data_IF_111734610305
#
_entry.id   IF_111734610305
#
_cell.length_a   1.000
_cell.length_b   1.000
_cell.length_c   1.000
_cell.angle_alpha   90.00
_cell.angle_beta   90.00
_cell.angle_gamma   90.00
#
_symmetry.space_group_name_H-M   'P 1'
#
loop_
_entity.id
_entity.type
_entity.pdbx_description
1 polymer ?
#
# COMPACT_ATOMS: atom_id res chain seq x y z
N UNK A 1 -7.66 6.09 -7.30
CA UNK A 1 -7.20 7.31 -7.14
C UNK A 1 -6.15 7.93 -6.48
N UNK A 2 -5.49 9.43 -7.55
CA UNK A 2 -4.57 9.65 -6.53
C UNK A 2 -4.80 11.52 -5.82
N UNK A 3 -4.31 11.73 -4.76
CA UNK A 3 -4.55 13.02 -4.16
C UNK A 3 -2.84 13.18 -3.40
N UNK A 4 -2.61 14.32 -4.18
CA UNK A 4 -0.90 14.79 -4.58
C UNK A 4 -1.86 16.68 -3.66
N UNK A 5 -0.59 16.42 -2.71
CA UNK A 5 -0.35 18.01 -1.97
C UNK A 5 0.70 17.81 -1.40
N UNK A 6 1.16 19.02 -1.11
CA UNK A 6 2.54 19.84 -0.37
C UNK A 6 2.45 18.98 1.03
N UNK A 7 3.42 19.71 1.59
CA UNK A 7 3.00 19.42 3.68
C UNK A 7 2.55 20.37 3.83
N UNK A 8 1.81 19.88 5.01
CA UNK A 8 1.04 21.19 5.10
C UNK A 8 -0.80 21.09 4.67
N UNK A 9 -0.57 20.40 3.61
CA UNK A 9 -2.08 20.94 2.79
C UNK A 9 -3.14 20.21 3.41
N UNK A 10 -3.53 19.71 4.50
CA UNK A 10 -4.96 18.51 4.91
C UNK A 10 -4.43 17.43 4.45
N UNK A 11 -4.16 16.88 3.81
CA UNK A 11 -4.00 15.54 3.47
C UNK A 11 -4.43 14.50 4.31
N UNK A 12 -3.59 14.47 5.38
CA UNK A 12 -4.36 13.63 6.72
C UNK A 12 -5.76 13.99 7.06
N UNK A 13 -6.34 14.90 6.95
CA UNK A 13 -7.20 15.41 7.82
C UNK A 13 -8.39 14.99 6.60
N UNK A 14 -8.04 15.19 5.51
CA UNK A 14 -9.04 14.46 4.07
C UNK A 14 -8.95 13.33 4.80
N UNK A 15 -8.00 12.26 4.48
CA UNK A 15 -8.10 11.26 5.12
C UNK A 15 -9.04 10.44 6.33
N UNK A 16 -8.84 11.49 7.38
CA UNK A 16 -9.86 11.26 8.56
C UNK A 16 -11.30 11.22 8.22
N UNK A 17 -11.66 12.15 7.21
CA UNK A 17 -12.87 12.90 7.18
C UNK A 17 -13.37 11.50 6.03
N UNK A 18 -12.81 10.99 5.51
CA UNK A 18 -13.10 9.84 4.43
C UNK A 18 -13.60 8.77 5.40
N UNK A 19 -12.39 8.62 6.25
CA UNK A 19 -12.66 7.57 7.64
C UNK A 19 -13.96 7.65 7.66
N UNK A 20 -14.52 8.95 8.35
CA UNK A 20 -15.69 9.52 9.37
C UNK A 20 -17.00 8.72 8.31
N UNK A 21 -16.92 9.54 6.90
CA UNK A 21 -18.24 9.37 5.93
C UNK A 21 -18.54 8.11 5.81
N UNK A 22 -17.07 7.39 4.95
CA UNK A 22 -17.69 5.42 5.24
C UNK A 22 -17.75 4.64 6.33
N UNK A 23 -17.53 5.36 7.75
CA UNK A 23 -18.44 4.78 8.64
C UNK A 23 -19.50 4.80 8.44
N UNK A 24 -19.89 5.98 8.48
CA UNK A 24 -21.29 6.55 8.32
C UNK A 24 -22.15 6.13 7.50
N UNK A 25 -21.88 6.54 6.05
CA UNK A 25 -22.44 5.22 4.91
C UNK A 25 -22.71 4.01 5.31
N UNK A 26 -21.65 3.13 5.94
CA UNK A 26 -22.14 1.80 6.42
C UNK A 26 -22.58 1.27 7.37
N UNK A 27 -22.83 2.56 8.19
CA UNK A 27 -23.70 2.30 9.77
C UNK A 27 -22.87 1.89 10.37
N UNK A 28 -21.38 1.75 10.62
CA UNK A 28 -20.42 0.68 11.71
C UNK A 28 -20.75 1.13 12.44
N UNK A 29 -20.66 0.15 13.93
CA UNK A 29 -20.87 0.38 14.92
C UNK A 29 -19.14 0.27 15.49
N UNK A 30 -19.01 1.41 16.26
CA UNK A 30 -17.51 0.81 17.10
C UNK A 30 -16.71 -0.14 17.40
N UNK A 31 -17.84 -1.06 18.06
CA UNK A 31 -17.47 -2.40 18.76
C UNK A 31 -17.41 -3.41 17.43
N UNK A 32 -17.93 -3.02 16.18
CA UNK A 32 -17.87 -4.09 15.08
C UNK A 32 -16.15 -3.84 14.48
N UNK A 33 -15.49 -5.51 14.51
CA UNK A 33 -13.96 -5.44 14.06
C UNK A 33 -14.03 -5.38 12.73
N UNK A 34 -15.32 -5.36 11.67
CA UNK A 34 -15.16 -5.14 10.87
C UNK A 34 -14.58 -3.88 9.86
N UNK A 35 -13.54 -4.06 9.89
CA UNK A 35 -13.10 -2.55 9.50
C UNK A 35 -13.19 -2.63 7.75
N UNK A 36 -13.82 -1.46 7.36
CA UNK A 36 -14.41 -1.57 5.74
C UNK A 36 -13.04 -0.58 4.85
N UNK A 37 -12.25 0.16 5.55
CA UNK A 37 -10.93 0.86 5.41
C UNK A 37 -9.60 0.33 5.67
N UNK A 38 -8.77 0.06 5.12
CA UNK A 38 -7.25 -0.38 4.98
C UNK A 38 -6.68 1.01 5.26
N UNK A 39 -6.24 1.82 6.19
CA UNK A 39 -5.45 2.25 5.97
C UNK A 39 -3.91 2.65 6.30
N UNK A 40 -2.82 2.69 5.22
CA UNK A 40 -1.48 2.01 5.39
C UNK A 40 -0.44 3.49 4.64
N UNK A 41 0.77 2.94 5.52
CA UNK A 41 1.77 4.00 4.97
C UNK A 41 3.09 3.06 4.76
N UNK A 42 4.14 3.75 3.79
CA UNK A 42 5.76 3.34 4.00
C UNK A 42 6.16 3.37 5.50
N UNK A 43 6.39 4.65 6.20
CA UNK A 43 6.72 5.14 7.39
C UNK A 43 6.03 4.75 8.36
N UNK A 44 6.01 4.32 9.64
CA UNK A 44 5.70 4.38 11.01
C UNK A 44 5.20 5.94 11.27
N UNK A 45 5.99 6.86 10.78
CA UNK A 45 5.87 8.10 11.55
C UNK A 45 3.85 8.75 10.20
N UNK A 46 4.64 8.46 8.86
CA UNK A 46 3.35 8.52 8.75
C UNK A 46 1.73 7.60 9.01
N UNK A 47 1.87 6.37 9.09
CA UNK A 47 1.11 5.28 9.59
C UNK A 47 0.26 5.94 10.86
N UNK A 48 1.72 6.59 12.09
CA UNK A 48 0.77 7.42 13.26
C UNK A 48 0.01 7.90 12.90
N UNK A 49 0.17 9.28 12.07
CA UNK A 49 -0.37 10.20 11.70
C UNK A 49 -2.14 10.09 11.02
N UNK A 50 -2.17 8.92 10.26
CA UNK A 50 -3.19 8.23 9.74
C UNK A 50 -3.96 7.16 10.63
N UNK A 51 -3.23 6.48 11.71
CA UNK A 51 -4.04 5.99 12.59
C UNK A 51 -4.01 4.61 11.88
N UNK A 52 -2.90 4.39 11.20
CA UNK A 52 -3.57 2.84 9.77
C UNK A 52 -2.19 2.24 10.05
N UNK A 53 -1.81 1.34 9.60
CA UNK A 53 -0.77 0.29 9.59
C UNK A 53 0.20 0.27 8.87
N UNK A 54 1.89 0.04 9.06
CA UNK A 54 2.72 0.12 8.19
C UNK A 54 2.45 -1.45 7.14
N UNK A 55 2.67 -0.82 5.68
CA UNK A 55 2.44 -1.79 4.43
C UNK A 55 2.81 -3.10 4.62
N UNK A 56 4.33 -3.33 5.58
CA UNK A 56 4.93 -4.23 5.66
C UNK A 56 4.55 -5.22 6.81
N UNK A 57 3.37 -4.55 7.97
CA UNK A 57 2.70 -5.42 9.01
C UNK A 57 1.56 -5.24 8.51
N UNK A 58 0.66 -4.99 7.47
CA UNK A 58 -0.70 -4.92 7.14
C UNK A 58 -0.36 -5.82 5.88
N UNK A 59 0.79 -6.69 5.59
CA UNK A 59 0.74 -7.37 4.14
C UNK A 59 1.16 -8.57 5.01
N UNK A 60 1.84 -8.73 6.10
CA UNK A 60 2.21 -9.49 6.74
C UNK A 60 3.98 -10.30 5.82
N UNK A 61 4.75 -9.37 5.65
CA UNK A 61 5.77 -9.68 5.32
C UNK A 61 6.92 -10.01 6.41
N UNK A 62 7.62 -10.80 6.61
CA UNK A 62 8.38 -11.22 7.93
C UNK A 62 9.97 -10.41 7.93
N UNK A 63 10.39 -10.21 6.86
CA UNK A 63 11.58 -9.29 6.73
C UNK A 63 11.61 -8.23 6.84
N UNK A 64 11.67 -7.84 8.13
CA UNK A 64 12.25 -6.38 8.28
C UNK A 64 13.03 -5.57 7.72
N UNK A 65 13.76 -6.49 6.94
CA UNK A 65 15.24 -5.81 5.90
C UNK A 65 14.91 -4.80 5.10
N UNK A 66 15.49 -3.49 5.25
CA UNK A 66 14.93 -2.42 3.76
C UNK A 66 15.06 -3.12 2.15
N UNK A 67 15.39 -4.22 2.61
CA UNK A 67 15.71 -4.59 0.60
C UNK A 67 14.63 -5.69 0.84
N UNK A 68 13.99 -5.99 1.67
CA UNK A 68 12.57 -6.52 1.52
C UNK A 68 11.52 -7.37 0.23
N UNK A 69 11.64 -5.69 -0.29
CA UNK A 69 10.81 -5.35 -1.46
C UNK A 69 11.65 -5.17 -2.75
N UNK A 70 13.13 -5.31 -2.49
CA UNK A 70 14.11 -6.36 -3.53
C UNK A 70 14.47 -6.98 -3.91
N UNK A 71 14.04 -8.34 -3.30
CA UNK A 71 13.33 -9.69 -4.02
C UNK A 71 12.51 -9.58 -4.45
N UNK A 72 12.37 -10.53 -5.83
CA UNK A 72 11.68 -11.08 -6.44
C UNK A 72 10.43 -11.65 -5.46
N UNK A 73 9.12 -10.98 -6.09
CA UNK A 73 7.61 -11.55 -5.16
C UNK A 73 7.88 -13.13 -4.74
N UNK A 74 7.42 -13.02 -3.02
CA UNK A 74 7.17 -14.54 -3.08
C UNK A 74 6.01 -14.43 -1.81
N UNK A 75 4.98 -15.81 -2.68
CA UNK A 75 3.87 -15.89 -2.18
C UNK A 75 3.83 -16.17 -0.54
N UNK A 76 2.96 -15.53 0.05
CA UNK A 76 2.73 -16.31 1.37
C UNK A 76 2.69 -17.81 1.43
N UNK A 77 2.29 -18.74 0.75
CA UNK A 77 1.51 -19.91 0.07
C UNK A 77 3.21 -20.83 0.15
N UNK A 78 3.79 -20.37 -0.44
CA UNK A 78 5.72 -21.11 -0.11
C UNK A 78 6.61 -20.90 1.41
N UNK A 79 6.09 -19.82 2.04
CA UNK A 79 6.74 -20.02 3.07
C UNK A 79 6.55 -20.89 4.41
N UNK A 80 7.21 -21.51 4.92
CA UNK A 80 6.90 -22.15 5.93
C UNK A 80 6.49 -22.07 7.21
N UNK A 81 5.45 -21.05 7.04
CA UNK A 81 4.73 -20.74 7.86
C UNK A 81 3.32 -19.61 7.27
N UNK A 82 3.56 -19.42 6.61
CA UNK A 82 2.94 -17.91 5.01
C UNK A 82 1.18 -18.50 5.21
N UNK A 83 1.23 -19.82 5.05
CA UNK A 83 -0.40 -20.48 4.63
C UNK A 83 -1.48 -19.59 5.96
N UNK A 84 -0.94 -20.12 7.62
CA UNK A 84 -1.78 -19.38 8.47
C UNK A 84 -1.87 -18.02 8.46
N UNK A 85 -1.02 -17.27 8.43
CA UNK A 85 -0.39 -15.93 8.26
C UNK A 85 -1.81 -15.47 6.88
N UNK A 86 -1.52 -16.04 5.98
CA UNK A 86 -2.07 -15.59 4.60
C UNK A 86 -3.91 -16.03 5.00
N UNK A 87 -4.45 -16.77 5.41
CA UNK A 87 -5.84 -17.34 6.48
C UNK A 87 -6.08 -16.01 6.93
N UNK A 88 -5.24 -15.99 8.54
CA UNK A 88 -5.31 -14.86 8.88
C UNK A 88 -5.56 -13.39 8.76
N UNK A 89 -5.02 -13.22 7.83
CA UNK A 89 -5.14 -11.55 6.85
C UNK A 89 -6.55 -11.64 5.77
N UNK A 90 -6.51 -13.19 5.26
CA UNK A 90 -7.83 -12.97 4.70
C UNK A 90 -8.89 -13.12 5.59
N UNK A 91 -9.48 -13.16 6.72
CA UNK A 91 -10.08 -13.11 7.64
C UNK A 91 -10.13 -11.68 8.18
N UNK A 92 -9.21 -11.12 8.79
CA UNK A 92 -8.68 -9.83 8.98
C UNK A 92 -9.50 -8.76 7.77
N UNK A 93 -9.02 -9.08 6.77
CA UNK A 93 -9.54 -8.08 5.43
C UNK A 93 -10.37 -8.23 4.42
N UNK A 94 -11.77 -9.24 5.03
CA UNK A 94 -12.34 -9.84 4.12
C UNK A 94 -13.65 -8.44 3.79
N UNK A 95 -13.61 -7.79 4.75
CA UNK A 95 -14.51 -7.05 4.78
C UNK A 95 -14.17 -5.39 4.66
N UNK A 96 -12.69 -5.60 4.19
CA UNK A 96 -12.49 -4.43 3.17
C UNK A 96 -12.53 -3.92 1.67
N UNK A 97 -13.22 -2.99 1.48
CA UNK A 97 -13.47 -2.62 0.19
C UNK A 97 -12.77 -1.14 -0.15
N UNK A 98 -12.47 -0.47 0.61
CA UNK A 98 -11.35 0.56 0.26
C UNK A 98 -9.90 0.21 1.15
N UNK A 99 -8.89 1.01 0.32
CA UNK A 99 -7.51 0.68 0.79
C UNK A 99 -6.71 2.11 0.55
N UNK A 100 -6.24 2.64 1.25
CA UNK A 100 -5.65 4.21 1.70
C UNK A 100 -3.78 3.59 1.89
N UNK A 101 -3.20 4.22 0.65
CA UNK A 101 -1.78 4.19 1.06
C UNK A 101 -1.30 5.63 0.68
N UNK A 102 -0.81 5.79 1.96
CA UNK A 102 -0.29 7.71 2.44
C UNK A 102 1.16 7.33 2.34
N UNK A 103 1.61 8.54 1.49
CA UNK A 103 3.05 8.79 0.86
C UNK A 103 3.52 7.80 0.40
N UNK A 104 2.91 7.75 -0.66
CA UNK A 104 2.91 6.88 -2.33
C UNK A 104 4.38 7.59 -3.16
N UNK A 105 4.70 8.41 -2.63
CA UNK A 105 5.78 8.92 -3.35
C UNK A 105 7.04 8.39 -3.27
N UNK A 106 7.17 7.72 -1.93
CA UNK A 106 8.34 6.63 -1.07
C UNK A 106 7.89 5.25 -2.14
N UNK A 107 7.70 5.09 -2.78
CA UNK A 107 6.79 3.36 -3.28
C UNK A 107 7.61 3.17 -4.14
N UNK A 108 8.48 2.62 -4.71
CA UNK A 108 8.65 1.95 -5.65
C UNK A 108 7.91 1.02 -6.48
N UNK A 109 8.03 1.09 -7.61
CA UNK A 109 7.16 0.37 -8.99
C UNK A 109 7.40 -1.13 -8.30
N UNK A 110 8.34 -1.51 -8.06
CA UNK A 110 8.57 -3.23 -7.40
C UNK A 110 7.59 -2.91 -5.99
N UNK A 111 7.75 -2.26 -5.13
CA UNK A 111 7.11 -2.52 -3.82
C UNK A 111 5.69 -2.45 -4.46
N UNK A 112 5.24 -1.68 -4.81
CA UNK A 112 3.71 -1.52 -5.56
C UNK A 112 3.22 -2.80 -6.60
N UNK A 113 3.99 -3.61 -7.32
CA UNK A 113 3.85 -4.91 -7.64
C UNK A 113 3.73 -5.88 -6.46
N UNK A 114 4.95 -5.81 -5.61
CA UNK A 114 4.62 -6.59 -4.31
C UNK A 114 3.20 -6.09 -3.47
N UNK A 115 2.57 -5.00 -3.54
CA UNK A 115 1.55 -5.02 -2.95
C UNK A 115 0.23 -5.58 -3.54
N UNK A 116 0.76 -5.32 -4.92
CA UNK A 116 -0.73 -6.10 -5.60
C UNK A 116 -0.87 -7.02 -5.62
N UNK A 117 0.37 -8.25 -5.91
CA UNK A 117 0.11 -9.45 -5.82
C UNK A 117 0.21 -10.15 -4.69
N UNK A 118 0.51 -9.44 -3.00
CA UNK A 118 0.26 -9.78 -1.85
C UNK A 118 -1.30 -9.77 -2.11
N UNK A 119 -2.20 -8.51 -2.31
CA UNK A 119 -3.43 -7.90 -2.05
C UNK A 119 -4.74 -9.36 -3.03
N UNK A 120 -4.40 -9.47 -3.88
CA UNK A 120 -4.68 -10.33 -4.78
C UNK A 120 -4.29 -11.84 -3.86
N UNK A 121 -3.57 -12.27 -3.18
CA UNK A 121 -3.26 -13.23 -2.36
C UNK A 121 -4.67 -13.37 -0.90
N UNK A 122 -4.85 -12.28 -0.89
CA UNK A 122 -5.43 -11.47 0.23
C UNK A 122 -7.16 -11.69 -0.02
N UNK A 123 -7.27 -11.74 -1.30
CA UNK A 123 -8.92 -11.90 -2.03
C UNK A 123 -8.56 -12.98 -2.85
N UNK A 124 -8.51 -13.88 -2.80
CA UNK A 124 -8.10 -14.68 -4.31
C UNK A 124 -9.88 -14.68 -5.31
N UNK A 125 -11.02 -14.66 -4.74
CA UNK A 125 -12.06 -14.58 -5.51
C UNK A 125 -11.92 -13.38 -6.65
N UNK A 126 -11.39 -12.46 -6.70
CA UNK A 126 -11.03 -11.01 -6.82
C UNK A 126 -9.40 -10.80 -7.57
N UNK A 127 -8.73 -11.84 -7.61
CA UNK A 127 -7.30 -11.99 -8.06
C UNK A 127 -6.85 -11.51 -9.24
N UNK A 128 -7.67 -11.98 -10.30
CA UNK A 128 -7.83 -11.17 -12.11
C UNK A 128 -7.90 -9.76 -11.85
N UNK A 129 -8.62 -9.04 -10.60
CA UNK A 129 -8.40 -7.48 -10.97
C UNK A 129 -7.12 -6.95 -10.20
N UNK A 130 -6.85 -5.62 -10.37
CA UNK A 130 -5.85 -5.13 -9.80
C UNK A 130 -6.24 -4.87 -8.27
N UNK A 131 -4.93 -4.88 -7.40
CA UNK A 131 -5.44 -5.27 -5.64
C UNK A 131 -6.50 -6.24 -5.40
N UNK A 132 -6.81 -7.35 -6.23
CA UNK A 132 -7.90 -8.36 -5.48
C UNK A 132 -8.97 -7.60 -5.48
N UNK A 133 -9.29 -6.41 -6.30
CA UNK A 133 -10.54 -5.60 -6.63
C UNK A 133 -10.82 -5.21 -5.58
N UNK A 134 -10.12 -4.43 -4.76
CA UNK A 134 -10.33 -3.21 -4.25
C UNK A 134 -9.93 -2.05 -4.63
N UNK A 135 -10.51 -1.08 -4.06
CA UNK A 135 -10.71 0.61 -4.50
C UNK A 135 -9.11 0.73 -3.97
N UNK A 136 -8.80 1.86 -4.44
CA UNK A 136 -6.79 2.39 -3.94
C UNK A 136 -7.06 3.64 -4.17
N UNK A 137 -6.75 4.24 -2.81
CA UNK A 137 -6.37 5.70 -3.15
C UNK A 137 -4.71 5.91 -2.66
N UNK A 138 -4.10 6.53 -3.29
CA UNK A 138 -3.18 6.87 -3.26
C UNK A 138 -2.96 8.30 -2.86
N UNK A 139 -2.08 8.48 -1.59
CA UNK A 139 -1.55 10.05 -0.89
C UNK A 139 -0.58 10.19 -0.83
N UNK A 140 -0.25 11.38 -1.05
CA UNK A 140 0.99 11.69 -0.76
C UNK A 140 1.62 13.17 -1.39
N UNK A 141 2.88 13.42 -1.46
CA UNK A 141 3.54 14.41 -2.04
C UNK A 141 4.68 14.18 -3.24
N UNK A 142 3.88 14.46 -4.32
CA UNK A 142 5.12 13.52 -5.50
C UNK A 142 6.50 14.43 -5.43
N UNK A 143 6.16 16.18 -5.10
CA UNK A 143 7.19 16.96 -4.74
C UNK A 143 8.43 16.66 -3.53
N UNK A 144 8.22 15.48 -2.56
CA UNK A 144 8.73 15.04 -1.54
C UNK A 144 10.14 14.38 -2.07
N UNK A 145 11.33 14.40 -1.47
CA UNK A 145 12.61 13.74 -1.66
C UNK A 145 11.84 12.24 -2.22
N UNK A 146 13.04 12.30 -3.59
CA UNK A 146 13.50 11.20 -4.21
C UNK A 146 13.67 10.02 -2.91
N UNK A 147 12.34 8.97 -3.26
CA UNK A 147 13.22 7.97 -2.78
C UNK A 147 14.56 7.11 -2.73
N UNK A 148 15.35 6.18 -1.61
CA UNK A 148 15.94 5.90 -1.86
C UNK A 148 16.58 4.85 -2.33
N UNK A 149 15.65 4.75 -3.31
CA UNK A 149 15.59 3.34 -3.92
C UNK A 149 15.26 3.62 -5.59
N UNK A 150 16.04 3.10 -6.95
CA UNK A 150 16.50 3.77 -8.05
C UNK A 150 15.19 4.28 -8.49
N UNK A 151 13.81 3.91 -8.38
CA UNK A 151 12.62 4.80 -9.11
C UNK A 151 11.75 4.83 -8.51
N UNK A 152 10.89 5.85 -8.32
CA UNK A 152 9.79 6.08 -7.52
C UNK A 152 8.15 5.71 -8.24
N UNK A 153 7.33 5.74 -7.57
CA UNK A 153 6.24 5.45 -8.31
C UNK A 153 5.70 7.22 -8.93
N UNK A 154 6.57 8.03 -8.50
CA UNK A 154 5.94 9.31 -9.07
C UNK A 154 7.01 9.62 -9.93
N UNK A 155 8.21 8.62 -10.15
CA UNK A 155 9.25 9.27 -11.28
C UNK A 155 8.67 8.93 -12.61
N UNK A 156 8.85 10.51 -13.56
CA UNK A 156 8.10 10.65 -14.77
C UNK A 156 9.00 9.62 -15.55
N UNK A 157 7.99 8.74 -16.28
CA UNK A 157 8.11 8.37 -17.49
C UNK A 157 9.79 8.00 -18.08
N UNK A 158 10.02 9.32 -18.73
CA UNK A 158 10.80 10.05 -19.34
C UNK A 158 12.28 9.46 -18.76
N UNK A 159 12.21 9.82 -17.43
CA UNK A 159 13.46 9.89 -16.57
C UNK A 159 13.78 8.27 -16.90
N UNK A 160 12.90 7.42 -16.34
CA UNK A 160 13.15 5.97 -16.49
C UNK A 160 13.78 5.52 -17.90
N UNK A 161 13.28 5.55 -19.06
CA UNK A 161 13.41 5.19 -20.40
C UNK A 161 15.05 5.65 -20.55
N UNK A 162 15.29 6.97 -19.94
CA UNK A 162 16.83 7.65 -20.30
C UNK A 162 17.69 7.11 -19.70
N UNK A 163 17.44 6.27 -18.16
CA UNK A 163 18.38 6.09 -17.66
C UNK A 163 18.93 4.54 -18.06
N UNK A 164 17.50 3.36 -18.03
CA UNK A 164 17.63 2.42 -18.71
C UNK A 164 18.59 2.29 -20.30
N UNK A 165 17.95 3.25 -20.85
CA UNK A 165 19.30 3.19 -22.61
C UNK A 165 20.76 4.27 -21.80
N UNK A 166 21.27 4.80 -20.91
CA UNK A 166 22.42 4.65 -20.53
C UNK A 166 23.13 3.70 -20.09
N UNK A 167 22.08 2.42 -19.11
CA UNK A 167 23.10 1.50 -18.60
C UNK A 167 22.89 0.50 -19.50
N UNK A 168 22.68 0.08 -20.60
CA UNK A 168 22.43 -0.77 -21.80
C UNK A 168 24.11 -0.60 -22.55
N UNK A 169 24.59 1.07 -22.40
CA UNK A 169 25.65 1.44 -23.21
C UNK A 169 26.88 1.42 -22.23
N UNK A 170 26.82 0.68 -21.10
CA UNK A 170 28.07 0.42 -20.39
C UNK A 170 28.13 -1.03 -20.33
#
# INVERSE_FOLDING_TARGET
>A
MIINGEGGSGKSWLIDHLVKDVRCVFREQPKILSQRILLLAHQGTATFNIKGQTVFSALGVSSLSRSAFSAPYTSLTTQKNGPNKLKTLQQQYKDVYLVIIDEFSVISCRMLHWIDERMKEIWPLQRHLPFGGRDVIFTGDAAQLDPAVPYALSTPLLQVYNDVQRKERE
#
